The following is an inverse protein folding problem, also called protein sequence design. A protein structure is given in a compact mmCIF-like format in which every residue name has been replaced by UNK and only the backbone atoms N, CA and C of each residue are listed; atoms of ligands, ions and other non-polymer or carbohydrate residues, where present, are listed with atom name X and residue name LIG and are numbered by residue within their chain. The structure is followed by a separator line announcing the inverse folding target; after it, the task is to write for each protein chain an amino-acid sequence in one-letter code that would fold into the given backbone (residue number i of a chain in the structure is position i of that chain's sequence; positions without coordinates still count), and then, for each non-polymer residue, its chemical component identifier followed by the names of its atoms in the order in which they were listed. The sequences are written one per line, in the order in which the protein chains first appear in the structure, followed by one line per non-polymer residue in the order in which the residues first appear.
data_IF_337362850077
#
_entry.id   IF_337362850077
#
_cell.length_a   1.000
_cell.length_b   1.000
_cell.length_c   1.000
_cell.angle_alpha   90.00
_cell.angle_beta   90.00
_cell.angle_gamma   90.00
#
_symmetry.space_group_name_H-M   'P 1'
#
loop_
_entity.id
_entity.type
_entity.pdbx_description
1 polymer ?
#
# COMPACT_ATOMS: atom_id res chain seq x y z
N UNK A 1 17.02 25.81 7.98
CA UNK A 1 16.59 24.70 8.77
C UNK A 1 17.08 23.45 7.99
N UNK A 2 17.80 23.00 8.77
CA UNK A 2 18.21 21.29 8.39
C UNK A 2 17.23 20.07 8.36
N UNK A 3 17.03 19.95 7.23
CA UNK A 3 15.63 19.08 6.82
C UNK A 3 15.70 18.04 7.99
N UNK A 4 14.91 17.44 8.36
CA UNK A 4 14.16 16.74 9.20
C UNK A 4 15.00 15.02 8.71
N UNK A 5 15.14 14.34 8.85
CA UNK A 5 15.74 12.60 8.37
C UNK A 5 14.06 12.08 8.47
N UNK A 6 13.84 11.49 7.25
CA UNK A 6 12.60 10.81 6.62
C UNK A 6 13.42 9.35 6.76
N UNK A 7 12.16 8.27 7.38
CA UNK A 7 12.42 7.14 6.92
C UNK A 7 11.15 6.69 6.58
N UNK A 8 11.20 5.91 5.53
CA UNK A 8 10.39 4.76 5.21
C UNK A 8 10.41 3.55 5.83
N UNK A 9 9.25 3.59 6.80
CA UNK A 9 9.30 1.87 7.67
C UNK A 9 8.91 0.96 6.83
N UNK A 10 9.19 0.42 5.32
CA UNK A 10 8.92 -0.78 4.55
C UNK A 10 9.50 -0.96 3.57
N UNK A 11 9.88 -2.28 3.57
CA UNK A 11 10.83 -2.86 2.30
C UNK A 11 9.90 -2.90 1.09
N UNK A 12 8.69 -2.55 0.95
CA UNK A 12 7.53 -2.67 -0.27
C UNK A 12 8.46 -1.99 -1.43
N UNK A 13 9.08 -2.42 -2.57
CA UNK A 13 9.46 -1.60 -3.45
C UNK A 13 8.67 -0.48 -4.16
N UNK A 14 7.23 -0.79 -4.37
CA UNK A 14 6.58 -0.14 -4.61
C UNK A 14 6.33 1.08 -4.05
N UNK A 15 6.19 1.46 -3.14
CA UNK A 15 6.68 2.43 -1.78
C UNK A 15 8.06 3.66 -1.94
N UNK A 16 8.66 2.28 -2.11
CA UNK A 16 9.87 3.36 -2.24
C UNK A 16 10.04 3.81 -3.94
N UNK A 17 9.70 3.16 -4.47
CA UNK A 17 9.24 3.56 -6.15
C UNK A 17 8.63 5.15 -5.69
N UNK A 18 6.90 5.04 -5.28
CA UNK A 18 6.26 6.28 -5.47
C UNK A 18 7.03 7.17 -4.60
N UNK A 19 7.41 7.29 -3.38
CA UNK A 19 8.26 8.21 -2.60
C UNK A 19 9.43 8.99 -3.33
N UNK A 20 9.84 8.27 -4.21
CA UNK A 20 11.28 8.58 -4.93
C UNK A 20 10.89 9.70 -6.10
N UNK A 21 9.40 8.59 -6.75
CA UNK A 21 8.80 9.75 -7.85
C UNK A 21 8.15 10.95 -7.28
N UNK A 22 7.52 10.96 -6.57
CA UNK A 22 7.11 12.16 -5.34
C UNK A 22 8.57 12.82 -5.33
N UNK A 23 9.69 12.64 -5.40
CA UNK A 23 10.65 13.71 -4.96
C UNK A 23 11.24 13.79 -3.70
N UNK A 24 10.66 12.76 -2.51
CA UNK A 24 11.07 12.79 -1.09
C UNK A 24 12.47 11.70 -1.03
N UNK A 25 13.90 12.74 -0.16
CA UNK A 25 14.66 12.07 0.39
C UNK A 25 14.33 11.80 1.93
N UNK A 26 14.46 9.96 1.52
CA UNK A 26 14.44 9.22 2.36
C UNK A 26 15.82 8.00 2.66
N UNK A 27 15.25 7.36 3.97
CA UNK A 27 15.87 6.32 3.99
C UNK A 27 15.02 5.57 4.25
N UNK A 28 15.12 4.20 3.99
CA UNK A 28 14.30 2.52 4.10
C UNK A 28 15.34 1.83 5.17
N UNK A 29 14.21 1.57 6.04
CA UNK A 29 14.61 1.03 7.24
C UNK A 29 13.12 -0.17 7.55
N UNK A 30 12.84 -1.26 7.12
CA UNK A 30 11.40 -1.86 7.33
C UNK A 30 11.85 -2.71 8.58
N UNK A 31 10.17 -2.17 9.11
CA UNK A 31 9.93 -3.21 10.18
C UNK A 31 9.81 -4.60 10.54
N UNK A 32 10.36 -5.45 11.15
CA UNK A 32 10.08 -6.95 11.05
C UNK A 32 9.24 -7.81 12.15
N UNK A 33 8.21 -6.56 12.68
CA UNK A 33 7.19 -6.96 14.05
C UNK A 33 6.65 -8.09 13.24
N UNK A 34 5.67 -8.95 14.07
CA UNK A 34 4.84 -10.12 13.42
C UNK A 34 3.22 -8.92 12.94
N UNK A 35 2.87 -9.46 12.38
CA UNK A 35 1.52 -8.66 11.44
C UNK A 35 0.50 -9.10 11.93
N UNK A 36 0.35 -9.81 13.69
CA UNK A 36 -0.87 -10.47 13.45
C UNK A 36 -1.64 -9.46 14.53
N UNK A 37 -2.83 -9.77 13.90
CA UNK A 37 -4.47 -8.44 15.23
C UNK A 37 -5.63 -9.24 15.39
N UNK A 38 -5.86 -9.41 15.97
CA UNK A 38 -7.19 -9.16 16.84
C UNK A 38 -8.44 -8.27 16.44
N UNK A 39 -8.16 -7.49 15.07
CA UNK A 39 -8.94 -7.02 14.51
C UNK A 39 -9.51 -7.06 13.92
N UNK A 40 -10.66 -7.03 13.31
CA UNK A 40 -11.75 -7.32 12.08
C UNK A 40 -12.11 -6.89 10.68
N UNK A 41 -12.17 -5.74 11.34
CA UNK A 41 -12.76 -3.92 10.45
C UNK A 41 -11.35 -4.13 9.38
N UNK A 42 -11.37 -4.31 8.25
CA UNK A 42 -10.24 -3.74 6.98
C UNK A 42 -9.82 -2.20 7.56
N UNK A 43 -10.25 -1.50 7.77
CA UNK A 43 -9.52 -0.01 7.76
C UNK A 43 -9.26 0.22 9.54
N UNK A 44 -9.44 -0.75 10.17
CA UNK A 44 -9.16 -1.01 11.82
C UNK A 44 -8.01 -1.72 11.70
N UNK A 45 -7.05 -2.74 10.57
CA UNK A 45 -6.18 -3.27 10.75
C UNK A 45 -5.46 -2.65 9.73
N UNK A 46 -5.91 -2.39 8.70
CA UNK A 46 -4.71 -1.08 7.85
C UNK A 46 -3.55 -0.56 8.96
N UNK A 47 -4.72 0.36 9.69
CA UNK A 47 -4.31 1.49 10.79
C UNK A 47 -3.52 1.22 11.41
N UNK A 48 -3.98 -0.45 12.27
CA UNK A 48 -2.76 -0.87 13.80
C UNK A 48 -1.53 -1.36 12.83
N UNK A 49 -1.65 -2.23 11.71
CA UNK A 49 -0.59 -2.66 11.30
C UNK A 49 0.52 -1.41 10.53
N UNK A 50 0.09 -0.11 10.62
CA UNK A 50 0.60 0.66 9.93
C UNK A 50 1.11 0.98 10.71
N UNK A 51 0.86 1.80 11.82
CA UNK A 51 0.80 2.15 12.88
C UNK A 51 2.39 1.56 13.84
N UNK A 52 1.91 0.14 14.03
CA UNK A 52 2.43 -0.82 14.94
C UNK A 52 4.19 -0.84 13.91
N UNK A 53 4.13 -0.82 12.83
CA UNK A 53 5.44 -1.17 11.89
C UNK A 53 6.55 0.27 12.10
N UNK A 54 5.54 1.65 12.34
CA UNK A 54 6.12 3.04 12.46
C UNK A 54 6.63 3.04 13.77
N UNK A 55 5.95 2.74 14.85
CA UNK A 55 6.13 2.75 15.97
C UNK A 55 7.36 1.81 16.45
N UNK A 56 7.63 0.64 15.77
CA UNK A 56 8.71 -0.32 15.88
C UNK A 56 9.88 0.79 15.80
N UNK A 57 10.05 1.17 14.36
CA UNK A 57 10.83 1.70 13.82
C UNK A 57 11.54 3.11 14.79
N UNK A 58 10.39 3.93 15.60
CA UNK A 58 10.69 5.12 15.97
C UNK A 58 11.34 4.56 17.27
N UNK A 59 11.08 3.80 18.29
CA UNK A 59 11.88 2.79 19.09
C UNK A 59 13.26 2.82 18.58
N UNK A 60 13.69 2.06 17.35
CA UNK A 60 15.05 1.50 17.39
C UNK A 60 15.79 2.45 16.71
N UNK A 61 15.65 3.65 16.20
CA UNK A 61 16.29 4.36 16.14
C UNK A 61 16.37 5.61 16.85
N UNK A 62 18.08 5.91 16.85
CA UNK A 62 18.19 7.74 17.67
C UNK A 62 18.00 8.75 17.05
N UNK A 63 18.06 9.71 18.08
CA UNK A 63 17.50 11.00 17.18
C UNK A 63 16.51 11.55 16.60
N UNK A 64 15.83 12.80 16.27
CA UNK A 64 15.01 13.42 15.48
C UNK A 64 14.52 12.56 13.86
N UNK A 65 13.99 12.41 13.88
CA UNK A 65 13.41 12.05 12.41
C UNK A 65 11.62 11.87 12.16
N UNK A 66 11.29 11.78 10.58
CA UNK A 66 10.13 11.53 10.31
C UNK A 66 9.75 10.01 9.74
N UNK A 67 8.88 9.30 10.44
CA UNK A 67 9.03 8.08 10.24
C UNK A 67 7.57 7.51 9.43
N UNK A 68 7.74 7.32 8.18
CA UNK A 68 6.30 6.96 7.31
C UNK A 68 6.30 5.51 7.17
N UNK A 69 5.38 4.65 7.31
CA UNK A 69 4.83 3.16 7.28
C UNK A 69 3.59 3.46 6.87
N UNK A 70 3.27 1.94 5.89
CA UNK A 70 1.75 1.58 5.69
C UNK A 70 2.07 0.24 5.66
N UNK A 71 0.47 0.04 5.81
CA UNK A 71 0.21 -1.76 5.32
C UNK A 71 -1.18 -1.44 4.35
N UNK A 72 -1.30 -2.27 3.39
CA UNK A 72 -2.61 -2.90 2.59
C UNK A 72 -3.16 -4.30 2.28
N UNK A 73 -4.45 -3.88 2.70
CA UNK A 73 -4.77 -5.44 2.35
C UNK A 73 -5.75 -5.62 1.04
N UNK A 74 -6.00 -6.46 0.57
CA UNK A 74 -7.50 -6.75 -0.43
C UNK A 74 -8.77 -7.30 0.25
N UNK A 75 -9.60 -6.99 -0.07
CA UNK A 75 -10.84 -7.34 0.28
C UNK A 75 -11.61 -7.55 -0.63
N UNK A 76 -11.64 -8.85 -0.82
CA UNK A 76 -12.59 -9.66 -2.27
C UNK A 76 -13.71 -10.64 -1.58
N UNK A 77 -15.30 -10.21 -1.92
CA UNK A 77 -16.14 -11.39 -1.27
C UNK A 77 -16.23 -11.55 0.24
N UNK A 78 -15.93 -9.35 0.74
CA UNK A 78 -15.83 -9.55 2.60
C UNK A 78 -15.05 -10.37 3.29
N UNK A 79 -13.90 -11.14 2.15
CA UNK A 79 -12.80 -11.50 2.80
C UNK A 79 -11.09 -11.22 2.76
N UNK A 80 -10.74 -11.23 3.70
CA UNK A 80 -9.44 -10.45 3.69
C UNK A 80 -8.67 -11.56 2.20
N UNK A 81 -7.92 -11.16 1.23
CA UNK A 81 -7.12 -11.90 0.48
C UNK A 81 -5.54 -11.68 0.61
N UNK A 82 -5.19 -12.52 1.40
CA UNK A 82 -3.66 -12.20 1.33
C UNK A 82 -2.69 -12.38 0.14
N UNK A 83 -1.23 -12.25 0.16
CA UNK A 83 -0.75 -12.98 -1.25
C UNK A 83 -1.14 -14.39 -1.46
N UNK A 84 -1.06 -15.19 -2.93
CA UNK A 84 -1.03 -16.38 -3.14
C UNK A 84 -0.14 -16.85 -2.51
N UNK A 85 -0.45 -18.32 -1.37
CA UNK A 85 0.32 -19.44 -0.48
C UNK A 85 1.02 -20.53 -1.76
N UNK A 86 0.32 -20.69 -3.02
CA UNK A 86 0.74 -21.67 -3.76
C UNK A 86 0.28 -21.09 -5.39
N UNK A 87 0.78 -21.70 -6.72
CA UNK A 87 -0.03 -21.60 -7.69
C UNK A 87 -1.51 -21.77 -8.17
N UNK A 88 -1.69 -22.56 -6.89
CA UNK A 88 -3.27 -23.36 -6.99
C UNK A 88 -4.41 -21.95 -6.15
N UNK A 89 -3.78 -21.71 -5.36
CA UNK A 89 -4.13 -20.49 -4.66
C UNK A 89 -4.18 -19.40 -5.51
N UNK A 90 -3.45 -18.61 -6.21
CA UNK A 90 -3.10 -18.08 -7.00
C UNK A 90 -4.20 -17.72 -8.39
N UNK A 91 -4.19 -19.44 -8.58
CA UNK A 91 -5.48 -19.54 -9.84
C UNK A 91 -6.81 -19.34 -9.08
N UNK A 92 -7.42 -19.89 -8.05
CA UNK A 92 -8.46 -19.44 -7.07
C UNK A 92 -8.38 -17.83 -7.20
N UNK A 93 -7.41 -17.19 -6.90
CA UNK A 93 -7.86 -15.53 -6.49
C UNK A 93 -8.55 -15.42 -7.36
N UNK A 94 -7.25 -15.47 -9.05
CA UNK A 94 -7.51 -14.78 -10.23
C UNK A 94 -9.11 -14.89 -10.54
N UNK A 95 -9.78 -16.42 -10.77
CA UNK A 95 -10.86 -16.85 -11.02
C UNK A 95 -11.71 -16.06 -10.54
N UNK A 96 -11.57 -15.94 -8.69
CA UNK A 96 -12.34 -15.16 -8.22
C UNK A 96 -12.75 -13.91 -8.47
N UNK A 97 -11.30 -12.81 -8.71
CA UNK A 97 -11.07 -11.38 -9.65
C UNK A 97 -12.01 -11.51 -10.77
N UNK A 98 -12.26 -12.37 -11.38
CA UNK A 98 -12.50 -12.01 -12.78
C UNK A 98 -13.74 -11.75 -13.12
N UNK A 99 -14.47 -10.64 -13.59
CA UNK A 99 -14.98 -9.80 -13.57
C UNK A 99 -15.43 -9.50 -12.45
N UNK A 100 -15.35 -8.92 -10.95
CA UNK A 100 -15.90 -9.08 -9.84
C UNK A 100 -14.91 -7.61 -9.48
N UNK A 101 -15.63 -7.38 -8.79
CA UNK A 101 -15.07 -6.13 -7.63
C UNK A 101 -14.71 -6.30 -6.52
N UNK A 102 -13.48 -5.87 -5.94
CA UNK A 102 -12.98 -5.79 -4.86
C UNK A 102 -12.40 -4.33 -4.36
N UNK A 103 -12.25 -4.44 -3.24
CA UNK A 103 -11.68 -2.88 -1.89
C UNK A 103 -10.19 -3.44 -1.97
N UNK A 104 -9.13 -2.28 -1.82
CA UNK A 104 -7.94 -2.54 -1.54
C UNK A 104 -8.07 -1.31 -0.45
N UNK A 105 -7.54 -1.09 1.00
CA UNK A 105 -7.30 -0.97 2.12
C UNK A 105 -5.82 -0.41 2.29
N UNK A 106 -5.42 0.42 2.70
CA UNK A 106 -4.02 0.94 2.75
C UNK A 106 -4.17 1.96 3.98
N UNK A 107 -3.67 1.15 4.77
CA UNK A 107 -3.22 2.14 6.08
C UNK A 107 -1.86 3.01 6.05
N UNK A 108 -1.93 4.04 6.55
CA UNK A 108 -0.51 4.61 6.56
C UNK A 108 -0.11 5.37 8.21
N UNK A 109 0.59 5.25 8.71
CA UNK A 109 1.54 6.57 9.85
C UNK A 109 2.10 6.99 9.73
N UNK A 110 2.28 8.27 10.24
CA UNK A 110 3.49 9.24 10.18
C UNK A 110 3.62 9.77 11.59
N UNK A 111 4.92 9.54 11.71
CA UNK A 111 5.66 9.47 13.48
C UNK A 111 6.49 10.28 13.31
N UNK A 112 6.45 11.45 13.96
CA UNK A 112 7.23 12.56 14.34
C UNK A 112 7.88 12.72 15.66
N UNK A 113 9.30 12.34 15.74
CA UNK A 113 9.84 12.06 16.77
C UNK A 113 10.34 13.24 17.59
N UNK A 114 10.73 13.97 17.04
CA UNK A 114 11.11 15.56 17.74
C UNK A 114 10.12 16.34 18.23
N UNK A 115 8.17 15.97 17.69
CA UNK A 115 7.40 16.95 18.20
C UNK A 115 6.26 16.22 18.94
N UNK A 116 6.85 14.20 19.03
CA UNK A 116 6.04 13.96 19.54
C UNK A 116 4.77 13.33 19.11
N UNK A 117 4.35 13.74 17.87
CA UNK A 117 3.35 14.05 17.03
C UNK A 117 3.30 13.08 16.32
N UNK A 118 2.16 12.06 16.12
CA UNK A 118 1.73 11.57 15.11
C UNK A 118 0.38 11.62 14.22
N UNK A 119 -0.09 10.44 13.04
CA UNK A 119 -1.13 10.39 12.91
C UNK A 119 -1.49 9.24 12.24
N UNK A 120 -2.55 8.78 12.04
CA UNK A 120 -2.87 7.55 11.45
C UNK A 120 -4.16 7.68 10.52
N UNK A 121 -4.26 7.19 9.42
CA UNK A 121 -5.25 7.02 8.57
C UNK A 121 -5.64 6.11 8.11
N UNK A 122 -6.51 6.23 6.89
CA UNK A 122 -6.36 5.36 5.76
C UNK A 122 -7.10 5.38 4.45
N UNK A 123 -6.54 5.18 3.46
CA UNK A 123 -7.77 5.25 2.28
C UNK A 123 -8.24 3.65 1.86
N UNK A 124 -8.99 4.00 0.90
CA UNK A 124 -10.17 2.61 0.35
C UNK A 124 -10.15 2.88 -1.15
N UNK A 125 -9.74 2.19 -1.94
CA UNK A 125 -10.19 2.60 -3.34
C UNK A 125 -11.07 1.17 -3.73
N UNK A 126 -11.92 0.91 -4.50
CA UNK A 126 -12.65 -0.21 -5.14
C UNK A 126 -11.91 -0.46 -6.67
N UNK A 127 -11.67 -1.66 -7.15
CA UNK A 127 -11.29 -2.30 -8.22
C UNK A 127 -11.85 -3.05 -9.09
N UNK A 128 -12.43 -2.48 -10.24
CA UNK A 128 -13.29 -3.31 -11.10
C UNK A 128 -12.51 -3.69 -12.20
N UNK A 129 -12.42 -5.53 -12.07
CA UNK A 129 -11.76 -6.28 -12.93
C UNK A 129 -12.77 -6.78 -14.10
N UNK A 130 -11.51 -6.30 -15.19
CA UNK A 130 -12.22 -7.72 -16.84
C UNK A 130 -12.77 -8.48 -16.61
N UNK A 131 -13.54 -8.75 -17.32
CA UNK A 131 -14.09 -10.04 -17.92
C UNK A 131 -13.02 -10.89 -18.97
N UNK A 132 -12.39 -11.76 -18.34
CA UNK A 132 -11.51 -12.23 -19.44
C UNK A 132 -11.72 -14.01 -19.36
N UNK A 133 -11.49 -14.20 -20.64
CA UNK A 133 -11.52 -15.43 -20.54
C UNK A 133 -10.86 -16.52 -20.34
N UNK A 134 -10.72 -17.65 -20.28
CA UNK A 134 -9.62 -18.61 -19.46
C UNK A 134 -8.30 -18.83 -20.19
N UNK A 135 -7.68 -18.70 -21.19
CA UNK A 135 -6.89 -18.44 -22.06
C UNK A 135 -6.10 -17.27 -21.70
N UNK A 136 -6.10 -16.38 -21.45
CA UNK A 136 -6.11 -15.33 -20.61
C UNK A 136 -5.59 -14.83 -19.18
N UNK A 137 -6.56 -15.76 -18.52
CA UNK A 137 -6.51 -15.62 -16.72
C UNK A 137 -5.17 -16.86 -16.65
N UNK A 138 -4.90 -17.84 -17.83
CA UNK A 138 -3.57 -18.41 -17.09
C UNK A 138 -2.53 -17.91 -17.50
N UNK A 139 -2.51 -17.18 -18.30
CA UNK A 139 -1.32 -15.97 -18.50
C UNK A 139 -0.93 -15.07 -17.32
N UNK A 140 -1.97 -15.06 -16.27
CA UNK A 140 -1.99 -14.25 -14.81
C UNK A 140 -1.80 -15.13 -14.04
N UNK A 141 -1.47 -16.84 -13.81
CA UNK A 141 -1.22 -17.58 -12.83
C UNK A 141 0.05 -18.07 -12.58
N UNK A 142 0.14 -17.09 -11.36
CA UNK A 142 1.79 -17.31 -11.06
C UNK A 142 2.13 -15.97 -11.11
N UNK A 143 1.85 -15.26 -11.67
CA UNK A 143 2.50 -13.92 -12.28
C UNK A 143 2.75 -12.76 -10.66
N UNK A 144 1.84 -13.49 -9.96
CA UNK A 144 1.81 -12.35 -8.73
C UNK A 144 1.58 -12.68 -7.16
N UNK A 145 2.99 -13.33 -6.88
CA UNK A 145 2.81 -14.47 -6.10
C UNK A 145 2.97 -13.52 -5.16
N UNK A 146 3.90 -12.59 -5.13
CA UNK A 146 4.38 -11.81 -4.12
C UNK A 146 3.10 -10.50 -3.77
N UNK A 147 1.98 -10.13 -4.06
CA UNK A 147 1.24 -9.28 -3.96
C UNK A 147 -0.24 -9.62 -3.65
N UNK A 148 -0.80 -8.93 -2.83
CA UNK A 148 -2.44 -9.62 -1.99
C UNK A 148 -3.29 -9.16 -3.47
N UNK A 149 -3.92 -10.49 -3.50
CA UNK A 149 -4.93 -10.62 -4.48
C UNK A 149 -4.52 -10.98 -5.57
N UNK A 150 -3.18 -10.90 -6.08
CA UNK A 150 -2.14 -12.17 -7.29
C UNK A 150 -2.60 -11.05 -8.19
N UNK A 151 -2.52 -9.60 -8.34
CA UNK A 151 -2.55 -8.87 -9.42
C UNK A 151 -1.72 -7.65 -9.32
N UNK A 152 -1.39 -6.78 -10.17
CA UNK A 152 -0.66 -5.79 -10.52
C UNK A 152 -0.38 -4.74 -10.99
N UNK A 153 -1.99 -3.39 -10.15
CA UNK A 153 -2.35 -2.38 -10.89
C UNK A 153 -1.42 -1.54 -12.00
N UNK A 154 0.06 -1.76 -11.71
CA UNK A 154 0.84 -0.89 -12.03
C UNK A 154 1.46 -2.03 -13.75
N UNK A 155 0.94 -3.14 -13.84
CA UNK A 155 1.65 -3.86 -14.69
C UNK A 155 0.30 -4.10 -16.13
N UNK A 156 0.50 -2.95 -17.01
CA UNK A 156 -0.53 -2.60 -18.26
C UNK A 156 -0.51 -3.51 -18.82
N UNK A 157 0.48 -4.74 -19.14
CA UNK A 157 0.33 -6.16 -20.05
C UNK A 157 -0.67 -6.69 -19.40
N UNK A 158 -0.91 -7.08 -18.39
CA UNK A 158 -2.00 -7.97 -17.79
C UNK A 158 -3.57 -7.49 -18.55
N UNK A 159 -3.65 -6.39 -18.77
CA UNK A 159 -5.36 -5.79 -18.99
C UNK A 159 -6.46 -6.12 -18.34
N UNK A 160 -6.25 -6.57 -16.63
CA UNK A 160 -6.75 -7.59 -16.60
C UNK A 160 -7.77 -6.64 -15.19
N UNK A 161 -7.18 -5.08 -14.76
CA UNK A 161 -8.16 -3.96 -13.76
C UNK A 161 -8.73 -3.29 -15.56
N UNK A 162 -10.54 -3.37 -14.81
CA UNK A 162 -11.15 -2.46 -15.64
C UNK A 162 -11.29 -1.04 -15.38
N UNK A 163 -11.25 -0.95 -14.22
CA UNK A 163 -11.59 0.35 -13.53
C UNK A 163 -11.33 0.79 -12.12
N UNK A 164 -10.56 1.63 -11.61
CA UNK A 164 -10.31 2.01 -10.06
C UNK A 164 -11.26 3.54 -9.97
N UNK A 165 -12.10 2.91 -8.57
CA UNK A 165 -13.07 4.32 -8.27
C UNK A 165 -12.17 4.69 -6.98
N UNK A 166 -11.88 5.74 -6.96
CA UNK A 166 -10.78 6.32 -5.77
C UNK A 166 -9.37 6.89 -6.03
N UNK A 167 -8.50 6.33 -5.05
CA UNK A 167 -6.92 6.95 -5.41
C UNK A 167 -6.22 5.83 -5.63
N UNK A 168 -5.84 5.64 -7.42
CA UNK A 168 -4.98 4.93 -7.95
C UNK A 168 -3.63 4.38 -7.30
N UNK A 169 -3.47 4.86 -5.78
CA UNK A 169 -2.24 4.88 -5.13
C UNK A 169 -2.48 3.95 -3.59
N UNK A 170 -3.68 4.48 -3.53
CA UNK A 170 -3.70 3.54 -2.55
C UNK A 170 -4.28 1.99 -3.03
N UNK A 171 -4.51 1.54 -4.11
CA UNK A 171 -4.21 0.24 -4.53
C UNK A 171 -2.93 -0.17 -4.96
N UNK A 172 -1.91 0.61 -5.48
CA UNK A 172 -0.22 0.83 -5.42
C UNK A 172 0.27 0.31 -3.94
N UNK A 173 0.05 1.10 -3.09
CA UNK A 173 0.05 0.76 -1.85
C UNK A 173 0.40 2.25 -0.86
N UNK A 174 0.53 3.30 -1.48
CA UNK A 174 0.45 4.60 -0.57
C UNK A 174 -0.70 5.90 -1.28
N UNK A 175 -1.93 5.78 -0.18
CA UNK A 175 -2.98 6.98 -0.90
C UNK A 175 -2.84 8.41 -1.48
N UNK A 176 -1.97 8.61 -2.31
CA UNK A 176 -1.13 9.72 -2.47
C UNK A 176 -1.96 11.04 -1.88
N UNK A 177 -3.19 11.47 -2.21
CA UNK A 177 -4.57 12.57 -2.42
C UNK A 177 -4.03 12.85 -0.42
N UNK A 178 -4.47 11.50 0.41
CA UNK A 178 -4.67 11.83 1.62
C UNK A 178 -3.19 11.83 2.17
N UNK A 179 -2.35 11.08 1.66
CA UNK A 179 -0.57 11.81 2.59
C UNK A 179 -0.23 12.81 2.06
N UNK A 180 -0.23 13.13 1.03
CA UNK A 180 0.34 14.45 0.58
C UNK A 180 -0.56 15.57 1.84
N UNK A 181 -1.87 15.04 1.60
CA UNK A 181 -2.76 16.04 3.25
C UNK A 181 -1.87 16.25 4.17
N UNK A 182 -1.90 15.37 5.00
CA UNK A 182 -1.20 14.91 5.98
C UNK A 182 0.23 15.31 6.00
N UNK A 183 1.46 14.96 4.99
CA UNK A 183 2.36 15.46 5.62
C UNK A 183 2.43 16.61 5.43
N UNK A 184 1.78 17.51 4.87
CA UNK A 184 2.03 19.11 5.49
C UNK A 184 2.07 19.28 6.71
N UNK A 185 1.65 18.79 7.23
CA UNK A 185 0.98 18.94 8.94
C UNK A 185 2.50 18.57 9.89
N UNK A 186 3.32 18.23 8.90
CA UNK A 186 4.60 17.90 9.22
C UNK A 186 5.52 18.08 8.63
N UNK A 187 5.22 19.31 7.53
CA UNK A 187 6.51 19.93 7.37
C UNK A 187 7.38 19.48 6.17
N UNK A 188 6.70 18.58 5.54
CA UNK A 188 7.18 17.48 4.22
C UNK A 188 6.02 17.76 2.93
N UNK A 189 6.86 18.14 1.99
CA UNK A 189 6.35 18.22 0.99
C UNK A 189 6.52 17.27 -0.19
N UNK A 190 5.41 16.22 -0.82
CA UNK A 190 6.00 15.53 -2.29
C UNK A 190 5.40 16.67 -3.40
N UNK A 191 5.93 16.25 -3.80
CA UNK A 191 5.63 16.56 -5.37
C UNK A 191 4.49 15.89 -5.91
N UNK A 192 4.03 16.36 -6.74
CA UNK A 192 2.33 15.71 -8.05
C UNK A 192 2.89 14.20 -8.44
N UNK A 193 3.12 12.86 -8.31
CA UNK A 193 2.81 11.88 -9.63
C UNK A 193 2.95 13.16 -11.02
N UNK A 194 3.93 12.87 -12.16
CA UNK A 194 3.33 13.39 -13.22
C UNK A 194 2.40 12.52 -13.86
N UNK A 195 1.58 13.61 -14.23
CA UNK A 195 -0.04 13.12 -15.06
C UNK A 195 1.00 12.03 -15.99
N UNK A 196 0.69 10.62 -15.84
CA UNK A 196 0.90 9.95 -16.41
C UNK A 196 -0.05 9.87 -17.66
N UNK A 197 0.12 10.86 -18.66
CA UNK A 197 0.03 10.53 -20.30
C UNK A 197 -0.74 9.51 -20.31
N UNK A 198 -1.71 9.55 -20.18
CA UNK A 198 -2.72 8.01 -21.05
C UNK A 198 -3.37 7.82 -22.17
#
# INVERSE_FOLDING_TARGET
MRGKKIILASASPRRISLLKEWGLKFEVLPSNIDESTKLSKPSSIVKNLALQKGSDIASKIKGDAIIISADTIVVLNGKITGKPKNKKDCERIVRELNGSKHKVYTGVAIIDRALKKETVFYDCAVVKMKKLPENKLKKLFGKHMDKAGAYAVQDSNDGFVDTIFGDYYTVVGLPYIKLKKELKNFSVIIKSPREVSH
#
